data_IF_811273862015
#
_entry.id   IF_811273862015
#
_cell.length_a   1.000
_cell.length_b   1.000
_cell.length_c   1.000
_cell.angle_alpha   90.00
_cell.angle_beta   90.00
_cell.angle_gamma   90.00
#
_symmetry.space_group_name_H-M   'P 1'
#
loop_
_entity.id
_entity.type
_entity.pdbx_description
1 polymer ?
#
# COMPACT_ATOMS: atom_id res chain seq x y z
N UNK A 1 43.46 8.93 51.44
CA UNK A 1 42.97 9.42 50.97
C UNK A 1 41.83 9.15 49.92
N UNK A 2 40.33 8.58 49.59
CA UNK A 2 39.75 8.46 48.95
C UNK A 2 39.47 9.47 47.56
N UNK A 3 39.42 9.07 46.31
CA UNK A 3 39.01 9.91 45.59
C UNK A 3 37.76 10.04 45.34
N UNK A 4 36.72 11.38 45.33
CA UNK A 4 35.88 11.92 44.99
C UNK A 4 35.59 12.21 44.09
N UNK A 5 34.42 11.57 42.96
CA UNK A 5 34.88 11.88 41.37
C UNK A 5 32.99 13.11 41.97
N UNK A 6 33.27 13.95 40.71
CA UNK A 6 32.39 15.21 41.57
C UNK A 6 31.79 15.69 39.66
N UNK A 7 31.89 14.57 39.03
CA UNK A 7 31.01 14.19 37.75
C UNK A 7 29.82 13.43 38.09
N UNK A 8 28.90 13.96 36.88
CA UNK A 8 27.95 13.37 36.63
C UNK A 8 28.02 11.74 36.15
N UNK A 9 27.25 10.85 37.01
CA UNK A 9 27.46 9.62 36.71
C UNK A 9 27.15 8.97 35.49
N UNK A 10 26.57 9.53 34.40
CA UNK A 10 26.33 9.25 32.92
C UNK A 10 27.15 9.67 32.37
N UNK A 11 28.51 10.16 32.61
CA UNK A 11 29.36 10.63 32.11
C UNK A 11 30.21 9.09 31.56
N UNK A 12 30.33 7.98 32.65
CA UNK A 12 30.30 6.29 32.26
C UNK A 12 29.41 5.18 32.69
N UNK A 13 28.20 5.62 31.98
CA UNK A 13 27.36 5.21 32.04
C UNK A 13 26.81 4.53 30.59
N UNK A 14 26.96 3.20 30.02
CA UNK A 14 26.42 2.94 28.88
C UNK A 14 25.17 3.67 28.51
N UNK A 15 24.94 4.11 27.11
CA UNK A 15 23.65 5.15 26.79
C UNK A 15 22.62 3.97 27.05
N UNK A 16 21.86 4.13 27.72
CA UNK A 16 20.20 3.65 28.07
C UNK A 16 19.61 3.79 26.38
N UNK A 17 19.45 2.93 25.39
CA UNK A 17 18.58 3.55 24.87
C UNK A 17 17.21 2.94 24.52
N UNK A 18 17.06 2.10 25.49
CA UNK A 18 15.83 1.12 26.12
C UNK A 18 14.46 1.59 25.37
N UNK A 19 14.32 3.14 25.31
CA UNK A 19 12.70 3.80 24.69
C UNK A 19 13.32 3.95 23.03
N UNK A 20 14.32 3.94 22.61
CA UNK A 20 14.42 4.06 21.05
C UNK A 20 14.38 2.97 20.84
N UNK A 21 14.86 1.51 20.82
CA UNK A 21 14.71 0.25 20.55
C UNK A 21 13.24 -0.10 20.60
N UNK A 22 12.31 0.22 21.98
CA UNK A 22 11.42 -0.26 21.72
C UNK A 22 10.39 0.33 21.06
N UNK A 23 10.42 1.57 20.68
CA UNK A 23 9.88 2.42 19.61
C UNK A 23 9.82 2.05 18.11
N UNK A 24 10.91 1.55 17.64
CA UNK A 24 11.89 0.82 16.23
C UNK A 24 11.22 -0.22 16.52
N UNK A 25 11.58 -1.64 17.42
CA UNK A 25 10.58 -2.13 17.32
C UNK A 25 9.23 -2.16 17.31
N UNK A 26 8.37 -1.25 17.90
CA UNK A 26 6.79 -1.10 17.69
C UNK A 26 6.69 -0.70 16.07
N UNK A 27 7.53 0.05 15.59
CA UNK A 27 7.30 0.77 13.80
C UNK A 27 7.54 -0.57 13.10
N UNK A 28 9.02 -1.49 13.35
CA UNK A 28 8.95 -2.32 12.62
C UNK A 28 7.84 -3.51 12.41
N UNK A 29 7.28 -3.93 13.85
CA UNK A 29 6.22 -4.58 13.59
C UNK A 29 4.68 -4.18 13.04
N UNK A 30 4.68 -2.89 13.14
CA UNK A 30 3.76 -2.04 11.85
C UNK A 30 3.67 -2.59 10.63
N UNK A 31 5.11 -1.70 10.60
CA UNK A 31 5.50 -1.99 8.59
C UNK A 31 5.45 -3.15 8.22
N UNK A 32 5.78 -4.42 8.92
CA UNK A 32 5.96 -6.17 8.68
C UNK A 32 4.35 -6.57 8.72
N UNK A 33 3.99 -6.62 9.75
CA UNK A 33 2.60 -6.86 9.70
C UNK A 33 1.36 -6.25 9.04
N UNK A 34 1.30 -5.00 8.93
CA UNK A 34 0.63 -4.39 8.55
C UNK A 34 0.82 -3.32 7.06
N UNK A 35 1.65 -2.43 7.16
CA UNK A 35 2.04 -2.06 6.05
C UNK A 35 2.22 -3.17 4.49
N UNK A 36 3.12 -3.24 4.78
CA UNK A 36 3.74 -4.60 3.69
C UNK A 36 2.75 -5.49 3.66
N UNK A 37 1.99 -5.96 4.25
CA UNK A 37 1.03 -7.07 3.95
C UNK A 37 -0.19 -6.08 3.15
N UNK A 38 -0.75 -4.88 3.75
CA UNK A 38 -2.32 -4.25 2.44
C UNK A 38 -1.12 -4.15 1.58
N UNK A 39 0.05 -3.48 1.51
CA UNK A 39 0.70 -2.98 0.06
C UNK A 39 0.66 -4.08 -0.79
N UNK A 40 1.14 -5.47 -0.31
CA UNK A 40 1.24 -7.04 -1.15
C UNK A 40 -0.28 -7.46 -1.88
N UNK A 41 -1.19 -6.94 -0.98
CA UNK A 41 -2.79 -7.41 -1.19
C UNK A 41 -3.02 -6.78 -2.30
N UNK A 42 -2.61 -5.47 -2.26
CA UNK A 42 -2.45 -3.97 -3.04
C UNK A 42 -2.34 -4.35 -4.60
N UNK A 43 -0.71 -4.96 -4.30
CA UNK A 43 -0.08 -5.44 -5.55
C UNK A 43 -0.97 -6.58 -6.12
N UNK A 44 -1.12 -7.54 -5.45
CA UNK A 44 -1.93 -8.73 -6.12
C UNK A 44 -2.95 -8.39 -6.84
N UNK A 45 -4.23 -7.29 -5.98
CA UNK A 45 -5.22 -7.01 -6.61
C UNK A 45 -5.07 -5.99 -8.23
N UNK A 46 -3.88 -5.34 -7.98
CA UNK A 46 -3.67 -4.46 -9.08
C UNK A 46 -3.25 -5.56 -10.40
N UNK A 47 -2.67 -6.43 -10.03
CA UNK A 47 -1.65 -7.32 -11.13
C UNK A 47 -2.97 -8.19 -11.92
N UNK A 48 -4.07 -8.71 -10.77
CA UNK A 48 -5.16 -9.03 -11.38
C UNK A 48 -5.85 -8.52 -12.39
N UNK A 49 -6.32 -7.22 -12.01
CA UNK A 49 -7.18 -6.17 -12.68
C UNK A 49 -6.53 -5.85 -14.18
N UNK A 50 -5.08 -5.57 -13.76
CA UNK A 50 -4.44 -5.52 -15.17
C UNK A 50 -4.65 -6.61 -16.25
N UNK A 51 -4.18 -7.52 -15.65
CA UNK A 51 -4.19 -8.92 -16.47
C UNK A 51 -5.46 -9.38 -17.14
N UNK A 52 -6.84 -8.83 -16.58
CA UNK A 52 -7.83 -9.51 -16.65
C UNK A 52 -8.47 -7.98 -17.60
N UNK A 53 -8.14 -7.07 -17.63
CA UNK A 53 -8.44 -5.91 -19.07
C UNK A 53 -7.37 -6.25 -19.95
N UNK A 54 -6.17 -6.67 -19.89
CA UNK A 54 -5.48 -6.78 -21.24
C UNK A 54 -5.45 -7.95 -21.95
N UNK A 55 -6.42 -9.19 -21.16
CA UNK A 55 -6.98 -10.64 -21.86
C UNK A 55 -8.04 -9.87 -22.79
N UNK A 56 -8.96 -8.92 -22.75
CA UNK A 56 -10.11 -8.08 -23.39
C UNK A 56 -10.25 -7.10 -24.26
N UNK A 57 -8.86 -6.18 -23.71
CA UNK A 57 -9.30 -4.86 -24.63
C UNK A 57 -7.56 -4.81 -24.42
N UNK A 58 -7.79 -3.66 -25.82
CA UNK A 58 -6.28 -3.54 -26.01
C UNK A 58 -6.48 -1.75 -25.29
N UNK A 59 -5.55 -1.55 -24.16
CA UNK A 59 -5.67 -0.51 -23.72
C UNK A 59 -4.68 0.14 -23.50
N UNK A 60 -4.06 1.15 -23.61
CA UNK A 60 -2.63 1.88 -23.69
C UNK A 60 -1.81 1.62 -22.32
N UNK A 61 -0.78 0.88 -22.15
CA UNK A 61 -0.31 0.41 -20.32
C UNK A 61 -0.09 1.42 -19.48
N UNK A 62 -0.02 2.86 -20.06
CA UNK A 62 0.39 4.05 -19.42
C UNK A 62 -1.16 4.32 -18.92
N UNK A 63 -2.34 4.80 -19.38
CA UNK A 63 -3.53 4.86 -19.07
C UNK A 63 -3.89 4.18 -18.17
N UNK A 64 -3.67 2.33 -18.56
CA UNK A 64 -4.45 1.34 -17.79
C UNK A 64 -4.35 1.20 -16.40
N UNK A 65 -2.49 1.53 -16.25
CA UNK A 65 -1.47 1.37 -14.86
C UNK A 65 -2.33 2.32 -13.97
N UNK A 66 -2.83 4.10 -14.36
CA UNK A 66 -3.08 5.00 -13.80
C UNK A 66 -4.48 4.65 -13.06
N UNK A 67 -5.19 4.26 -14.67
CA UNK A 67 -6.86 4.25 -14.23
C UNK A 67 -7.34 2.57 -13.12
N UNK A 68 -6.13 1.64 -13.29
CA UNK A 68 -6.56 0.78 -12.08
C UNK A 68 -6.20 1.10 -10.81
N UNK A 69 -4.81 2.13 -10.62
CA UNK A 69 -4.53 2.15 -9.62
C UNK A 69 -5.25 3.43 -9.25
N UNK A 70 -6.16 4.67 -9.76
CA UNK A 70 -6.92 5.24 -8.88
C UNK A 70 -8.29 4.28 -8.87
N UNK A 71 -8.67 3.57 -9.55
CA UNK A 71 -10.01 2.77 -9.00
C UNK A 71 -9.80 2.26 -7.56
N UNK A 72 -8.43 1.63 -7.47
CA UNK A 72 -8.61 1.06 -6.22
C UNK A 72 -8.37 1.66 -4.90
N UNK A 73 -7.64 2.14 -5.10
CA UNK A 73 -7.35 3.58 -4.32
C UNK A 73 -8.91 4.62 -4.18
N UNK A 74 -9.64 4.14 -4.58
CA UNK A 74 -11.37 4.55 -4.13
C UNK A 74 -12.40 3.51 -4.17
N UNK A 75 -11.89 2.46 -3.56
CA UNK A 75 -12.92 1.66 -3.26
C UNK A 75 -13.50 0.43 -4.72
N UNK A 76 -12.78 0.68 -5.54
CA UNK A 76 -13.48 -0.07 -6.86
C UNK A 76 -14.12 0.66 -7.74
N UNK A 77 -13.77 2.35 -7.60
CA UNK A 77 -14.65 3.08 -8.37
C UNK A 77 -13.48 4.35 -9.25
N UNK A 78 -13.61 4.87 -10.26
CA UNK A 78 -13.59 5.81 -10.84
C UNK A 78 -14.15 6.87 -11.00
N UNK A 79 -13.99 8.25 -10.62
CA UNK A 79 -14.97 9.28 -10.26
C UNK A 79 -14.95 9.88 -11.93
N UNK A 80 -15.98 10.08 -11.85
CA UNK A 80 -16.41 11.00 -13.36
C UNK A 80 -15.64 12.03 -13.95
N UNK A 81 -14.75 12.42 -13.05
CA UNK A 81 -13.10 13.08 -13.20
C UNK A 81 -12.78 12.85 -14.02
N UNK A 82 -11.93 11.27 -13.25
CA UNK A 82 -11.24 10.76 -14.12
C UNK A 82 -11.89 9.88 -15.67
N UNK A 83 -12.90 9.28 -15.31
CA UNK A 83 -13.53 8.82 -16.77
C UNK A 83 -13.14 9.99 -17.63
N UNK A 84 -13.78 11.15 -18.03
CA UNK A 84 -13.79 12.69 -18.26
C UNK A 84 -12.20 12.62 -18.77
N UNK A 85 -11.60 12.75 -18.16
CA UNK A 85 -9.99 13.16 -18.16
C UNK A 85 -9.61 11.91 -19.65
N UNK A 86 -10.13 10.49 -19.27
CA UNK A 86 -9.11 9.35 -20.30
C UNK A 86 -10.23 9.42 -21.20
N UNK A 87 -11.78 9.72 -21.49
CA UNK A 87 -12.88 9.42 -22.27
C UNK A 87 -12.61 9.12 -24.02
N UNK A 88 -11.25 10.19 -24.52
CA UNK A 88 -10.34 9.81 -25.71
C UNK A 88 -9.59 9.18 -25.84
N UNK A 89 -9.15 8.16 -24.89
CA UNK A 89 -8.24 7.19 -25.06
C UNK A 89 -9.05 5.97 -24.70
N UNK A 90 -9.96 6.10 -23.75
CA UNK A 90 -10.48 4.79 -23.15
C UNK A 90 -11.94 4.78 -23.11
N UNK A 91 -12.72 3.57 -23.96
CA UNK A 91 -13.85 3.69 -23.60
C UNK A 91 -14.65 3.30 -22.46
N UNK A 92 -16.27 3.81 -22.80
CA UNK A 92 -16.82 3.65 -21.12
C UNK A 92 -16.97 2.14 -20.76
N UNK A 93 -16.95 1.26 -22.21
CA UNK A 93 -17.26 -0.07 -21.57
C UNK A 93 -15.87 -0.50 -20.91
N UNK A 94 -14.98 -0.09 -20.64
CA UNK A 94 -13.31 -0.56 -20.66
C UNK A 94 -13.34 0.02 -19.10
N UNK A 95 -13.94 0.87 -18.56
CA UNK A 95 -14.26 1.92 -17.14
C UNK A 95 -15.25 0.62 -15.97
N UNK A 96 -15.98 0.13 -17.51
CA UNK A 96 -17.09 0.03 -16.26
C UNK A 96 -16.57 -1.70 -16.21
N UNK A 97 -15.62 -1.94 -16.88
CA UNK A 97 -14.94 -3.77 -16.70
C UNK A 97 -13.69 -3.34 -15.95
N UNK A 98 -13.07 -2.39 -15.96
CA UNK A 98 -11.66 -2.06 -14.26
C UNK A 98 -12.51 -2.21 -13.20
N UNK A 99 -13.98 -1.21 -13.14
CA UNK A 99 -14.57 -1.39 -11.92
C UNK A 99 -14.87 -2.75 -11.41
N UNK A 100 -15.39 -3.14 -12.40
CA UNK A 100 -16.36 -4.29 -12.08
C UNK A 100 -15.02 -5.99 -11.33
N UNK A 101 -14.03 -5.55 -12.20
CA UNK A 101 -12.66 -6.69 -11.85
C UNK A 101 -12.16 -5.83 -10.39
N UNK A 102 -11.90 -4.94 -10.27
CA UNK A 102 -11.74 -4.08 -8.95
C UNK A 102 -12.37 -4.81 -8.15
N UNK A 103 -13.75 -4.27 -8.32
CA UNK A 103 -14.91 -4.78 -7.04
C UNK A 103 -14.43 -6.27 -6.85
N UNK A 104 -14.66 -7.38 -7.97
CA UNK A 104 -14.66 -8.90 -7.11
C UNK A 104 -13.40 -8.46 -6.60
N UNK A 105 -11.71 -8.24 -6.87
CA UNK A 105 -10.99 -8.47 -6.13
C UNK A 105 -10.85 -7.95 -4.53
N UNK A 106 -11.76 -6.77 -4.42
CA UNK A 106 -11.90 -6.38 -3.23
C UNK A 106 -12.42 -7.30 -2.70
N UNK A 107 -13.55 -7.66 -2.87
CA UNK A 107 -14.66 -9.01 -2.47
C UNK A 107 -13.73 -9.75 -1.76
N UNK A 108 -12.96 -10.26 -2.32
CA UNK A 108 -11.77 -11.66 -1.92
C UNK A 108 -11.68 -11.20 -0.58
N UNK A 109 -11.35 -12.31 0.39
CA UNK A 109 -10.88 -12.19 1.69
C UNK A 109 -9.29 -12.59 1.36
N UNK A 110 -8.38 -11.05 1.61
CA UNK A 110 -7.14 -11.13 1.53
C UNK A 110 -6.39 -12.69 2.01
N UNK A 111 -5.48 -12.85 0.85
CA UNK A 111 -4.44 -13.91 1.12
C UNK A 111 -3.76 -14.67 2.15
N UNK A 112 -3.69 -13.55 3.01
CA UNK A 112 -2.85 -12.99 4.28
C UNK A 112 -3.99 -12.46 5.20
N UNK A 113 -4.63 -13.38 5.81
CA UNK A 113 -4.89 -13.51 7.19
C UNK A 113 -4.25 -12.89 8.48
N UNK A 114 -5.61 -11.84 8.84
CA UNK A 114 -5.14 -11.18 10.37
C UNK A 114 -5.59 -12.38 11.40
N UNK A 115 -4.33 -12.85 11.92
CA UNK A 115 -4.87 -13.64 13.46
C UNK A 115 -4.52 -12.10 14.38
#
# INVERSE_FOLDING_TARGET
MAFDFIGHPSIYRYWDATRCVEFTLQMARRALEVELREETEFLDRYDRVIKAVNQRYDVRGSDLWKLVMMCLDNAGKLSKHRRKQFQYSVSEEVFGFIEKEAGRTLREIGKFPID
#
